data_IF_132134662991
#
_entry.id   IF_132134662991
#
_cell.length_a   1.000
_cell.length_b   1.000
_cell.length_c   1.000
_cell.angle_alpha   90.00
_cell.angle_beta   90.00
_cell.angle_gamma   90.00
#
_symmetry.space_group_name_H-M   'P 1'
#
loop_
_entity.id
_entity.type
_entity.pdbx_description
1 polymer ?
#
# COMPACT_ATOMS: atom_id res chain seq x y z
N UNK A 1 1.28 -10.50 -29.17
CA UNK A 1 1.36 -10.30 -27.43
C UNK A 1 1.99 -8.47 -26.89
N UNK A 2 1.57 -8.04 -26.17
CA UNK A 2 2.07 -7.09 -25.70
C UNK A 2 1.20 -6.55 -24.59
N UNK A 3 2.13 -5.82 -24.03
CA UNK A 3 2.01 -5.30 -22.58
C UNK A 3 0.87 -4.24 -22.21
N UNK A 4 -0.04 -4.39 -21.02
CA UNK A 4 -1.01 -3.42 -21.00
C UNK A 4 -0.21 -2.43 -19.52
N UNK A 5 -0.20 -1.12 -19.71
CA UNK A 5 0.18 0.10 -18.93
C UNK A 5 -0.68 -0.01 -17.42
N UNK A 6 -0.84 -0.28 -16.39
CA UNK A 6 -1.38 0.20 -15.54
C UNK A 6 -1.75 1.13 -14.42
N UNK A 7 -2.97 2.15 -14.05
CA UNK A 7 -2.78 3.31 -13.66
C UNK A 7 -1.89 4.68 -14.42
N UNK A 8 -1.23 4.47 -15.70
CA UNK A 8 -0.50 5.92 -15.89
C UNK A 8 -1.38 6.93 -15.95
N UNK A 9 -0.44 7.84 -15.88
CA UNK A 9 -0.76 9.03 -15.68
C UNK A 9 -0.83 9.49 -14.15
N UNK A 10 -0.92 8.94 -13.17
CA UNK A 10 -0.95 8.85 -11.99
C UNK A 10 0.02 9.03 -10.87
N UNK A 11 0.16 9.83 -10.00
CA UNK A 11 0.86 10.12 -9.00
C UNK A 11 1.31 8.99 -8.56
N UNK A 12 2.16 8.60 -8.04
CA UNK A 12 2.26 7.38 -7.32
C UNK A 12 3.99 7.56 -6.06
N UNK A 13 3.80 7.05 -4.79
CA UNK A 13 4.24 7.02 -3.76
C UNK A 13 5.24 5.40 -3.85
N UNK A 14 6.01 5.44 -3.17
CA UNK A 14 6.76 4.16 -2.17
C UNK A 14 6.84 4.45 -1.42
N UNK A 15 6.32 3.69 -0.41
CA UNK A 15 6.57 3.26 1.25
C UNK A 15 7.43 2.25 1.77
N UNK A 16 8.20 1.69 2.29
CA UNK A 16 8.38 1.00 3.11
C UNK A 16 7.35 -0.06 4.56
N UNK A 17 6.96 -0.98 4.23
CA UNK A 17 6.40 -1.48 5.60
C UNK A 17 6.56 -2.72 5.83
N UNK A 18 6.68 -2.78 7.27
CA UNK A 18 6.66 -3.80 7.86
C UNK A 18 5.77 -4.54 8.74
N UNK A 19 5.95 -5.62 9.06
CA UNK A 19 4.56 -6.09 9.50
C UNK A 19 5.31 -6.59 11.03
N UNK A 20 4.98 -6.26 12.33
CA UNK A 20 5.14 -6.28 13.68
C UNK A 20 4.30 -7.15 14.66
N UNK A 21 3.18 -7.73 13.31
CA UNK A 21 1.78 -8.37 14.40
C UNK A 21 2.40 -9.82 13.91
N UNK A 22 2.10 -11.00 14.89
CA UNK A 22 2.10 -12.55 14.85
C UNK A 22 1.48 -13.00 13.52
N UNK A 23 0.60 -11.93 13.00
CA UNK A 23 -0.55 -12.90 12.05
C UNK A 23 -0.05 -12.57 10.62
N UNK A 24 -0.28 -12.96 9.73
CA UNK A 24 -0.42 -12.53 8.33
C UNK A 24 -1.13 -11.59 7.96
N UNK A 25 -0.64 -10.62 6.89
CA UNK A 25 -1.54 -9.70 7.05
C UNK A 25 -1.57 -9.41 5.61
N UNK A 26 -2.65 -8.98 4.24
CA UNK A 26 -2.82 -9.32 2.95
C UNK A 26 -3.74 -7.79 2.94
N UNK A 27 -3.49 -7.12 2.24
CA UNK A 27 -4.26 -5.63 1.41
C UNK A 27 -4.48 -5.81 0.32
N UNK A 28 -5.94 -5.53 0.16
CA UNK A 28 -6.71 -5.15 -1.43
C UNK A 28 -6.14 -3.80 -2.13
N UNK A 29 -6.18 -4.26 -2.82
CA UNK A 29 -5.61 -3.08 -4.49
C UNK A 29 -6.40 -1.18 -4.32
N UNK A 30 -7.47 -1.34 -3.78
CA UNK A 30 -8.33 -0.20 -3.66
C UNK A 30 -8.46 -0.16 -2.20
N UNK A 31 -7.54 -0.85 -1.22
CA UNK A 31 -7.79 -0.53 0.32
C UNK A 31 -7.57 0.87 0.35
N UNK A 32 -7.82 2.20 1.31
CA UNK A 32 -7.03 3.16 1.72
C UNK A 32 -5.90 2.72 2.58
N UNK A 33 -4.63 2.67 2.01
CA UNK A 33 -3.77 2.25 2.49
C UNK A 33 -3.13 3.29 3.68
N UNK A 34 -3.79 4.28 3.71
CA UNK A 34 -3.93 5.05 5.23
C UNK A 34 -4.45 4.71 6.42
N UNK A 35 -5.69 3.17 6.37
CA UNK A 35 -6.24 2.62 7.60
C UNK A 35 -6.03 1.21 7.49
N UNK A 36 -4.79 0.60 7.00
CA UNK A 36 -4.49 -0.69 7.19
C UNK A 36 -3.94 -1.11 8.61
N UNK A 37 -4.06 -2.58 8.88
CA UNK A 37 -3.91 -2.92 9.92
C UNK A 37 -2.67 -2.48 10.96
N UNK A 38 -3.35 -1.88 11.96
CA UNK A 38 -2.17 -1.30 13.03
C UNK A 38 -0.84 -1.79 12.84
N UNK A 39 -0.85 -3.55 12.87
CA UNK A 39 0.21 -4.00 13.44
C UNK A 39 1.53 -3.43 11.70
N UNK A 40 1.07 -3.48 10.80
CA UNK A 40 1.86 -2.59 9.73
C UNK A 40 2.33 -1.38 10.24
N UNK A 41 3.68 -1.53 10.44
CA UNK A 41 4.25 -0.06 10.66
C UNK A 41 5.00 0.59 9.49
N UNK A 42 4.84 1.78 9.51
CA UNK A 42 5.21 2.89 7.99
C UNK A 42 4.91 4.27 8.16
N UNK A 43 5.33 4.92 6.90
CA UNK A 43 4.92 6.77 7.18
C UNK A 43 3.42 6.61 6.56
N UNK A 44 2.33 6.84 7.70
CA UNK A 44 1.10 7.18 8.01
C UNK A 44 1.04 8.09 6.29
N UNK A 45 1.12 9.37 6.99
CA UNK A 45 1.06 10.83 6.82
C UNK A 45 1.03 10.61 5.38
N UNK A 46 2.27 10.05 4.71
CA UNK A 46 2.92 10.41 3.33
C UNK A 46 1.95 9.25 2.51
N UNK A 47 0.89 8.12 3.12
CA UNK A 47 -0.13 7.34 2.28
C UNK A 47 -1.39 7.88 2.74
N UNK A 48 -1.90 9.01 2.56
CA UNK A 48 -2.92 9.73 3.02
C UNK A 48 -3.74 10.00 1.82
N UNK A 49 -4.55 9.45 1.05
CA UNK A 49 -4.98 9.11 -0.25
C UNK A 49 -6.03 7.99 -1.03
#
# INVERSE_FOLDING_TARGET
SGDIELNAGRETISVSVANHGDRPVQVGSHYHFYEVNDTLVFEREATRG
#
